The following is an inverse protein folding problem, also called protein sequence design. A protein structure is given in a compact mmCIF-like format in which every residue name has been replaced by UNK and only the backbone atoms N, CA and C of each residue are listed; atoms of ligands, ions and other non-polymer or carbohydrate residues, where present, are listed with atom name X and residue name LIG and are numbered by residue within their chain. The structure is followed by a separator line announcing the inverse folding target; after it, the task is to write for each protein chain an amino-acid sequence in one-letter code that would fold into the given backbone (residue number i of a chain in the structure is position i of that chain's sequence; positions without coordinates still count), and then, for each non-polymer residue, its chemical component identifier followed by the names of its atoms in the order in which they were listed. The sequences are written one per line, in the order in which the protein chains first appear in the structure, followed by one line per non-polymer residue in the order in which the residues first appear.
data_IF_312461517347
#
_entry.id   IF_312461517347
#
_cell.length_a   1.000
_cell.length_b   1.000
_cell.length_c   1.000
_cell.angle_alpha   90.00
_cell.angle_beta   90.00
_cell.angle_gamma   90.00
#
_symmetry.space_group_name_H-M   'P 1'
#
loop_
_entity.id
_entity.type
_entity.pdbx_description
1 polymer ?
#
# COMPACT_ATOMS: atom_id res chain seq x y z
N UNK A 1 33.93 -4.28 13.93
CA UNK A 1 32.86 -4.78 13.23
C UNK A 1 31.72 -4.03 13.47
N UNK A 2 31.42 -2.80 12.68
CA UNK A 2 30.59 -1.70 13.38
C UNK A 2 29.25 -1.69 13.37
N UNK A 3 28.14 -1.42 14.53
CA UNK A 3 27.04 -1.23 14.60
C UNK A 3 26.03 -1.08 13.18
N UNK A 4 26.74 -0.04 12.51
CA UNK A 4 26.20 0.85 11.30
C UNK A 4 26.23 -0.33 10.08
N UNK A 5 27.28 -1.27 9.90
CA UNK A 5 27.40 -2.52 9.10
C UNK A 5 25.60 -3.75 9.34
N UNK A 6 25.76 -3.96 10.40
CA UNK A 6 24.53 -4.76 11.29
C UNK A 6 23.46 -4.19 10.85
N UNK A 7 23.19 -3.06 10.20
CA UNK A 7 21.84 -2.44 10.37
C UNK A 7 21.96 -2.25 8.56
N UNK A 8 22.64 -1.67 8.00
CA UNK A 8 22.64 -2.20 6.77
C UNK A 8 22.01 -3.51 6.18
N UNK A 9 22.80 -4.70 6.71
CA UNK A 9 22.04 -5.77 6.51
C UNK A 9 21.19 -6.16 6.90
N UNK A 10 20.68 -5.85 8.19
CA UNK A 10 19.36 -6.30 8.62
C UNK A 10 17.65 -5.31 7.75
N UNK A 11 18.41 -4.45 7.05
CA UNK A 11 17.34 -3.59 6.36
C UNK A 11 17.65 -4.62 4.53
N UNK A 12 18.60 -5.09 4.11
CA UNK A 12 19.24 -5.73 3.18
C UNK A 12 18.47 -7.18 3.19
N UNK A 13 18.41 -8.07 4.00
CA UNK A 13 17.64 -9.01 4.41
C UNK A 13 16.01 -9.12 4.58
N UNK A 14 15.58 -7.97 5.54
CA UNK A 14 13.92 -7.93 4.77
C UNK A 14 13.94 -7.74 3.49
N UNK A 15 14.31 -7.16 3.00
CA UNK A 15 14.28 -6.51 1.50
C UNK A 15 14.80 -7.90 0.47
N UNK A 16 15.38 -8.37 0.71
CA UNK A 16 15.89 -9.82 0.26
C UNK A 16 15.04 -11.21 -0.06
N UNK A 17 15.08 -11.33 1.77
CA UNK A 17 13.20 -12.15 2.58
C UNK A 17 12.19 -11.71 0.97
N UNK A 18 11.88 -10.37 1.28
CA UNK A 18 10.27 -10.45 0.52
C UNK A 18 10.57 -10.43 -0.87
N UNK A 19 11.76 -9.93 -1.77
CA UNK A 19 11.74 -10.39 -3.03
C UNK A 19 12.18 -12.13 -3.46
N UNK A 20 12.66 -12.45 -2.59
CA UNK A 20 12.89 -14.35 -2.05
C UNK A 20 11.21 -14.80 -2.37
N UNK A 21 10.43 -14.52 -1.85
CA UNK A 21 8.94 -14.74 -1.71
C UNK A 21 8.38 -14.20 -2.71
N UNK A 22 8.55 -13.22 -3.23
CA UNK A 22 7.92 -13.14 -4.25
C UNK A 22 8.43 -14.09 -5.68
N UNK A 23 9.91 -14.06 -5.54
CA UNK A 23 10.09 -15.11 -6.88
C UNK A 23 9.72 -16.51 -6.75
N UNK A 24 9.91 -17.06 -5.80
CA UNK A 24 9.35 -17.88 -5.09
C UNK A 24 7.53 -18.42 -5.51
N UNK A 25 6.98 -17.61 -5.21
CA UNK A 25 5.27 -17.33 -5.74
C UNK A 25 5.24 -17.39 -7.04
N UNK A 26 5.91 -16.66 -8.04
CA UNK A 26 6.46 -16.80 -9.41
C UNK A 26 6.56 -18.05 -10.08
N UNK A 27 7.71 -18.28 -9.31
CA UNK A 27 7.88 -20.03 -9.76
C UNK A 27 7.20 -21.14 -9.90
N UNK A 28 6.55 -20.59 -8.48
CA UNK A 28 5.35 -21.99 -7.82
C UNK A 28 3.91 -21.40 -9.18
N UNK A 29 3.83 -20.24 -9.48
CA UNK A 29 2.79 -20.23 -10.24
C UNK A 29 2.82 -20.73 -11.62
N UNK A 30 4.34 -20.51 -11.91
CA UNK A 30 4.48 -21.13 -12.90
C UNK A 30 5.01 -22.17 -13.47
N UNK A 31 4.97 -23.22 -12.31
CA UNK A 31 5.48 -24.99 -12.90
C UNK A 31 4.50 -26.00 -11.57
N UNK A 32 3.61 -25.06 -10.72
CA UNK A 32 2.91 -26.55 -10.17
C UNK A 32 0.89 -25.72 -10.32
N UNK A 33 0.88 -24.33 -10.54
CA UNK A 33 -0.49 -24.21 -10.70
C UNK A 33 -0.72 -24.52 -12.29
N UNK A 34 0.11 -24.94 -13.26
CA UNK A 34 0.08 -25.01 -14.62
C UNK A 34 -0.20 -26.61 -14.89
N UNK A 35 0.23 -27.71 -13.84
CA UNK A 35 0.21 -29.29 -13.77
C UNK A 35 -1.02 -29.37 -13.06
N UNK A 36 -1.80 -28.43 -12.25
CA UNK A 36 -2.76 -28.96 -11.18
C UNK A 36 -4.47 -28.57 -11.97
N UNK A 37 -4.19 -27.73 -13.50
CA UNK A 37 -5.16 -27.82 -14.13
C UNK A 37 -5.89 -26.32 -13.68
N UNK A 38 -5.31 -26.00 -12.87
CA UNK A 38 -6.03 -24.49 -11.68
C UNK A 38 -6.05 -23.49 -12.94
N UNK A 39 -4.90 -23.50 -14.02
CA UNK A 39 -4.50 -22.35 -15.15
C UNK A 39 -5.51 -23.19 -16.24
N UNK A 40 -6.03 -23.50 -16.22
CA UNK A 40 -6.47 -24.15 -18.24
C UNK A 40 -8.07 -23.94 -17.86
N UNK A 41 -8.55 -23.18 -16.57
CA UNK A 41 -10.01 -22.60 -17.69
C UNK A 41 -9.92 -20.95 -17.66
N UNK A 42 -10.74 -20.41 -18.56
CA UNK A 42 -10.58 -19.64 -19.47
C UNK A 42 -9.87 -18.25 -18.92
N UNK A 43 -9.05 -17.14 -19.08
CA UNK A 43 -8.98 -15.91 -19.04
C UNK A 43 -9.62 -15.23 -17.58
N UNK A 44 -10.81 -15.30 -17.54
CA UNK A 44 -11.85 -15.21 -16.34
C UNK A 44 -11.68 -16.03 -15.08
N UNK A 45 -11.78 -17.44 -15.47
CA UNK A 45 -10.97 -18.14 -14.15
C UNK A 45 -10.09 -17.81 -13.40
N UNK A 46 -8.59 -17.86 -13.94
CA UNK A 46 -7.76 -17.27 -13.78
C UNK A 46 -7.34 -16.36 -13.54
N UNK A 47 -8.15 -15.40 -13.40
CA UNK A 47 -7.49 -13.61 -13.47
C UNK A 47 -9.02 -13.86 -11.52
N UNK A 48 -9.94 -14.49 -11.45
CA UNK A 48 -10.31 -14.63 -10.21
C UNK A 48 -10.02 -15.72 -9.34
N UNK A 49 -8.81 -16.44 -9.61
CA UNK A 49 -8.35 -16.78 -8.80
C UNK A 49 -7.63 -16.48 -7.43
N UNK A 50 -7.04 -15.23 -8.07
CA UNK A 50 -6.01 -14.58 -7.49
C UNK A 50 -7.20 -13.65 -6.11
N UNK A 51 -7.87 -12.69 -6.76
CA UNK A 51 -9.03 -12.49 -5.75
C UNK A 51 -9.29 -13.55 -4.67
N UNK A 52 -10.02 -15.16 -5.32
CA UNK A 52 -10.79 -15.66 -4.69
C UNK A 52 -9.30 -16.38 -3.24
N UNK A 53 -8.16 -16.39 -3.82
CA UNK A 53 -6.85 -17.03 -2.82
C UNK A 53 -6.62 -15.85 -1.57
N UNK A 54 -6.84 -14.67 -2.21
CA UNK A 54 -6.71 -12.87 -1.21
C UNK A 54 -7.43 -12.41 -0.59
N UNK A 55 -8.93 -13.42 -0.93
CA UNK A 55 -10.30 -13.08 0.21
C UNK A 55 -10.49 -14.20 1.10
N UNK A 56 -10.21 -15.41 1.06
CA UNK A 56 -9.69 -16.41 1.78
C UNK A 56 -8.67 -16.03 3.07
N UNK A 57 -7.73 -15.90 2.37
CA UNK A 57 -6.60 -15.25 3.51
C UNK A 57 -7.07 -13.84 4.37
N UNK A 58 -7.76 -13.02 4.07
CA UNK A 58 -8.14 -12.13 4.79
C UNK A 58 -9.39 -12.23 5.27
N UNK A 59 -9.89 -13.56 5.17
CA UNK A 59 -11.34 -13.58 5.96
C UNK A 59 -10.26 -14.75 6.97
N UNK A 60 -9.07 -15.38 6.78
CA UNK A 60 -8.08 -16.18 8.27
C UNK A 60 -7.94 -14.99 8.68
N UNK A 61 -7.27 -13.99 8.46
CA UNK A 61 -6.54 -12.48 9.23
C UNK A 61 -7.92 -11.95 10.09
N UNK A 62 -8.92 -11.99 9.58
CA UNK A 62 -9.70 -11.29 10.16
C UNK A 62 -10.35 -12.50 11.49
N UNK A 63 -10.30 -13.77 11.08
CA UNK A 63 -10.96 -14.54 12.30
C UNK A 63 -9.68 -14.76 12.95
N UNK A 64 -8.76 -15.01 13.06
CA UNK A 64 -7.21 -14.66 13.66
C UNK A 64 -7.71 -13.60 15.09
N UNK A 65 -7.83 -12.56 14.05
CA UNK A 65 -7.53 -11.07 14.85
C UNK A 65 -8.95 -11.24 16.23
N UNK A 66 -10.44 -12.02 15.74
CA UNK A 66 -10.97 -11.88 16.38
C UNK A 66 -10.64 -12.68 17.47
N UNK A 67 -10.52 -13.93 17.15
CA UNK A 67 -10.05 -14.85 18.27
C UNK A 67 -8.46 -14.23 19.30
N UNK A 68 -8.12 -13.34 18.78
CA UNK A 68 -6.83 -12.84 19.37
C UNK A 68 -7.84 -11.35 20.17
N UNK A 69 -8.98 -11.15 19.92
CA UNK A 69 -9.40 -9.96 20.48
C UNK A 69 -10.73 -10.71 21.70
N UNK A 70 -11.29 -12.03 21.72
CA UNK A 70 -11.95 -12.41 21.98
C UNK A 70 -11.50 -13.34 23.66
N UNK A 71 -9.75 -13.80 22.89
CA UNK A 71 -8.67 -14.19 23.91
C UNK A 71 -7.82 -13.21 24.82
N UNK A 72 -7.56 -12.20 24.43
CA UNK A 72 -6.73 -11.16 24.20
C UNK A 72 -7.52 -9.79 25.39
N UNK A 73 -8.21 -10.37 26.28
CA UNK A 73 -9.26 -9.52 27.13
C UNK A 73 -7.71 -9.61 28.57
N UNK A 74 -6.72 -9.64 28.14
CA UNK A 74 -5.77 -9.00 29.24
C UNK A 74 -4.70 -7.69 28.82
N UNK A 75 -5.16 -6.84 28.13
CA UNK A 75 -4.32 -5.69 28.06
C UNK A 75 -4.79 -4.78 29.09
N UNK A 76 -4.30 -4.56 30.31
CA UNK A 76 -3.78 -3.72 31.61
C UNK A 76 -4.99 -2.11 31.36
N UNK A 77 -5.85 -2.30 32.48
CA UNK A 77 -6.21 -1.15 32.91
C UNK A 77 -5.13 -1.05 34.11
N UNK A 78 -4.36 0.08 33.48
CA UNK A 78 -3.65 0.22 35.08
C UNK A 78 -3.60 2.00 34.76
N UNK A 79 -5.01 2.53 34.91
CA UNK A 79 -5.23 3.46 35.20
C UNK A 79 -4.72 3.81 36.72
N UNK A 80 -4.63 4.58 37.36
CA UNK A 80 -4.29 5.77 38.76
C UNK A 80 -2.51 4.89 38.79
N UNK A 81 -1.56 6.09 38.92
CA UNK A 81 -0.99 6.50 40.04
C UNK A 81 -1.02 7.84 39.36
N UNK A 82 -1.78 8.62 39.99
CA UNK A 82 -2.07 10.14 40.20
C UNK A 82 -0.97 10.26 41.89
N UNK A 83 0.58 11.21 41.11
CA UNK A 83 1.16 11.83 42.71
C UNK A 83 0.39 12.39 43.02
N UNK A 84 0.07 12.40 44.54
CA UNK A 84 -0.55 12.87 45.73
C UNK A 84 0.21 14.11 45.66
N UNK A 85 0.69 14.93 45.56
CA UNK A 85 0.97 15.59 45.39
C UNK A 85 0.60 17.35 44.87
N UNK A 86 -0.16 18.03 45.11
CA UNK A 86 -0.93 19.41 44.51
C UNK A 86 0.35 20.04 45.52
N UNK A 87 1.22 20.36 44.89
CA UNK A 87 1.79 21.83 45.24
C UNK A 87 1.37 22.66 44.80
N UNK A 88 0.89 23.07 45.51
CA UNK A 88 -0.11 24.61 45.43
C UNK A 88 0.43 25.90 45.19
N UNK A 89 1.72 26.01 44.57
CA UNK A 89 2.92 27.20 44.32
C UNK A 89 3.03 27.05 42.71
N UNK A 90 3.01 25.98 41.98
CA UNK A 90 3.83 26.47 40.74
C UNK A 90 2.87 26.57 39.96
N UNK A 91 3.89 27.97 38.81
CA UNK A 91 3.30 28.81 38.13
C UNK A 91 2.35 28.34 36.76
N UNK A 92 1.04 28.30 36.89
CA UNK A 92 0.13 27.35 36.02
C UNK A 92 0.58 28.10 34.32
N UNK A 93 1.75 28.14 34.01
CA UNK A 93 1.81 28.78 32.62
C UNK A 93 2.90 27.78 31.92
N UNK A 94 2.66 27.05 31.39
CA UNK A 94 3.32 26.27 30.01
C UNK A 94 2.83 25.13 29.76
N UNK A 95 1.37 24.45 30.34
CA UNK A 95 0.90 23.36 29.88
C UNK A 95 -0.13 23.50 29.23
N UNK A 96 0.01 23.68 28.17
CA UNK A 96 -1.22 24.27 26.84
C UNK A 96 -0.42 23.43 25.78
N UNK A 97 -0.88 22.41 25.15
CA UNK A 97 -1.32 21.81 24.42
C UNK A 97 -0.56 22.11 22.98
N UNK A 98 0.21 20.37 22.25
CA UNK A 98 0.44 20.78 20.86
C UNK A 98 0.68 19.52 20.52
N UNK A 99 -0.41 18.61 20.75
CA UNK A 99 -0.29 17.22 20.07
C UNK A 99 -1.47 17.04 18.43
N UNK A 100 -2.23 18.00 18.22
CA UNK A 100 -3.06 17.87 17.55
C UNK A 100 -2.69 18.53 16.10
N UNK A 101 -1.76 18.85 16.05
CA UNK A 101 -1.29 19.89 14.86
C UNK A 101 -1.10 18.65 13.76
N UNK A 102 0.09 17.82 14.62
CA UNK A 102 0.21 17.03 13.52
C UNK A 102 -0.06 15.79 12.75
N UNK A 103 -1.44 15.46 13.92
CA UNK A 103 -2.42 14.54 13.55
C UNK A 103 -3.31 15.67 12.57
N UNK A 104 -3.25 16.36 12.55
CA UNK A 104 -4.71 17.51 11.64
C UNK A 104 -3.81 17.52 9.96
N UNK A 105 -2.82 17.52 9.83
CA UNK A 105 -2.00 17.29 8.66
C UNK A 105 -1.76 15.97 7.99
N UNK A 106 -2.10 15.33 8.85
CA UNK A 106 -1.93 13.75 8.21
C UNK A 106 -3.47 13.02 7.86
N UNK A 107 -4.36 13.80 8.65
CA UNK A 107 -5.66 13.19 7.81
C UNK A 107 -5.80 14.10 7.26
N UNK A 108 -5.64 15.61 6.81
CA UNK A 108 -6.27 16.06 5.71
C UNK A 108 -5.29 15.35 4.68
N UNK A 109 -3.68 15.21 4.56
CA UNK A 109 -3.33 14.28 3.36
C UNK A 109 -3.80 13.07 2.88
N UNK A 110 -4.37 12.05 4.23
CA UNK A 110 -5.00 11.47 3.67
C UNK A 110 -6.07 11.12 2.94
N UNK A 111 -6.99 11.88 3.53
CA UNK A 111 -8.25 12.82 2.91
C UNK A 111 -8.02 13.19 1.53
N UNK A 112 -6.61 13.64 1.31
CA UNK A 112 -6.46 14.44 -0.23
C UNK A 112 -6.58 12.93 -0.98
N UNK A 113 -5.49 11.95 -0.78
CA UNK A 113 -5.10 11.17 -1.43
C UNK A 113 -6.17 10.15 -1.73
N UNK A 114 -7.17 10.28 -0.74
CA UNK A 114 -8.44 9.26 -0.91
C UNK A 114 -9.24 9.83 -1.83
N UNK A 115 -9.48 11.20 -2.20
CA UNK A 115 -10.02 12.42 -2.91
C UNK A 115 -9.33 12.15 -4.60
N UNK A 116 -8.17 11.92 -4.82
CA UNK A 116 -7.22 11.65 -5.54
C UNK A 116 -7.50 10.74 -6.30
N UNK A 117 -7.75 9.25 -5.91
CA UNK A 117 -8.04 7.87 -5.91
C UNK A 117 -9.74 8.53 -6.93
N UNK A 118 -10.47 8.85 -5.95
CA UNK A 118 -12.13 9.07 -6.29
C UNK A 118 -12.01 9.44 -7.74
N UNK A 119 -11.44 10.56 -8.27
CA UNK A 119 -11.10 11.73 -9.10
C UNK A 119 -10.69 11.00 -10.20
N UNK A 120 -9.26 9.92 -9.91
CA UNK A 120 -8.55 9.01 -10.72
C UNK A 120 -9.42 8.01 -11.55
N UNK A 121 -10.84 7.40 -10.48
CA UNK A 121 -11.56 6.44 -10.89
C UNK A 121 -12.54 7.49 -12.16
N UNK A 122 -13.26 8.75 -11.79
CA UNK A 122 -14.34 9.57 -12.63
C UNK A 122 -13.38 9.86 -13.90
N UNK A 123 -12.05 10.36 -13.65
CA UNK A 123 -11.52 10.54 -15.26
C UNK A 123 -10.64 9.76 -15.58
N UNK A 124 -10.67 8.33 -14.88
CA UNK A 124 -10.32 6.89 -16.14
C UNK A 124 -11.06 6.97 -17.16
N UNK A 125 -12.35 6.78 -17.88
CA UNK A 125 -13.12 6.61 -18.94
C UNK A 125 -12.61 7.32 -20.08
N UNK A 126 -12.54 8.97 -19.32
CA UNK A 126 -12.09 10.00 -20.03
C UNK A 126 -10.44 9.78 -20.85
N UNK A 127 -9.47 9.92 -19.71
CA UNK A 127 -8.26 9.97 -19.81
C UNK A 127 -7.54 8.92 -20.17
N UNK A 128 -8.15 7.60 -19.90
CA UNK A 128 -7.53 6.55 -20.19
C UNK A 128 -6.37 6.41 -19.16
N UNK A 129 -5.81 4.71 -19.27
CA UNK A 129 -5.02 4.43 -18.08
C UNK A 129 -3.42 4.79 -18.21
N UNK A 130 -2.98 5.10 -19.45
CA UNK A 130 -1.72 5.78 -19.86
C UNK A 130 -1.15 7.14 -19.28
N UNK A 131 -2.58 7.49 -19.32
CA UNK A 131 -2.57 9.45 -18.92
C UNK A 131 -2.84 9.84 -17.51
N UNK A 132 -4.30 9.17 -17.09
CA UNK A 132 -4.32 9.06 -15.34
C UNK A 132 -3.99 8.73 -14.82
N UNK A 133 -3.11 7.46 -14.71
CA UNK A 133 -2.25 6.78 -13.95
C UNK A 133 -0.96 7.37 -13.51
N UNK A 134 -0.31 8.41 -14.39
CA UNK A 134 1.07 8.66 -14.03
C UNK A 134 0.80 10.06 -13.51
N UNK A 135 -0.23 10.81 -13.37
CA UNK A 135 -1.24 12.03 -13.33
C UNK A 135 -1.42 11.88 -11.97
N UNK A 136 -2.23 10.33 -11.29
CA UNK A 136 -2.61 9.93 -9.72
C UNK A 136 -1.26 9.68 -8.98
N UNK A 137 -0.23 9.02 -9.58
CA UNK A 137 1.28 8.96 -9.20
C UNK A 137 2.09 10.13 -8.38
N UNK A 138 2.19 11.09 -9.93
CA UNK A 138 3.05 12.55 -9.56
C UNK A 138 1.76 13.02 -8.73
N UNK A 139 0.30 13.13 -8.55
CA UNK A 139 -0.02 13.94 -7.62
C UNK A 139 -0.35 13.26 -6.26
N UNK A 140 -0.05 11.94 -6.02
CA UNK A 140 -0.26 10.68 -4.63
C UNK A 140 1.49 11.43 -4.09
N UNK A 141 2.59 11.07 -4.77
CA UNK A 141 4.16 11.49 -4.43
C UNK A 141 4.42 12.89 -4.31
N UNK A 142 3.70 13.82 -4.81
CA UNK A 142 3.65 15.10 -4.60
C UNK A 142 3.14 15.93 -2.81
N UNK A 143 1.98 14.92 -2.85
CA UNK A 143 1.31 14.98 -1.65
C UNK A 143 1.89 14.27 -0.48
N UNK A 144 2.60 13.35 -0.44
CA UNK A 144 3.46 12.38 0.75
C UNK A 144 4.85 13.07 0.60
N UNK A 145 5.15 14.61 -0.24
CA UNK A 145 6.07 15.12 -0.02
C UNK A 145 7.32 14.61 -0.53
N UNK A 146 7.47 14.27 -1.76
CA UNK A 146 8.44 13.73 -2.41
C UNK A 146 8.85 14.99 -3.14
N UNK A 147 10.20 15.71 -2.85
CA UNK A 147 10.75 16.88 -3.20
C UNK A 147 11.29 17.42 -4.27
N UNK A 148 11.49 15.74 -5.00
CA UNK A 148 12.77 15.75 -6.22
C UNK A 148 11.80 15.60 -7.64
N UNK A 149 11.80 16.48 -8.47
CA UNK A 149 10.39 16.29 -9.84
C UNK A 149 10.66 15.74 -10.67
N UNK A 150 11.83 15.25 -10.93
CA UNK A 150 12.76 14.39 -11.97
C UNK A 150 11.93 12.84 -11.00
N UNK A 151 12.43 12.67 -10.37
CA UNK A 151 12.28 11.09 -9.55
C UNK A 151 10.87 10.67 -9.84
N UNK A 152 10.12 11.78 -8.94
CA UNK A 152 9.02 11.73 -9.06
C UNK A 152 8.08 11.24 -10.30
N UNK A 153 8.69 12.39 -11.29
CA UNK A 153 7.95 12.02 -13.43
C UNK A 153 8.84 10.78 -13.48
N UNK A 154 10.04 10.63 -13.42
CA UNK A 154 10.84 9.22 -13.78
C UNK A 154 9.86 7.91 -13.25
N UNK A 155 9.42 8.01 -11.89
CA UNK A 155 8.83 6.87 -11.23
C UNK A 155 7.23 7.10 -11.85
N UNK A 156 6.43 7.66 -11.69
CA UNK A 156 5.08 7.64 -12.18
C UNK A 156 5.34 7.14 -14.04
N UNK A 157 5.62 7.68 -14.40
CA UNK A 157 6.04 7.03 -15.60
C UNK A 157 6.37 5.61 -15.67
N UNK A 158 7.88 5.64 -15.27
CA UNK A 158 8.27 4.23 -15.49
C UNK A 158 7.06 2.98 -14.52
N UNK A 159 6.70 3.09 -13.35
CA UNK A 159 5.65 2.06 -13.18
C UNK A 159 4.89 1.95 -14.05
N UNK A 160 4.03 3.54 -15.04
CA UNK A 160 2.69 3.38 -15.61
C UNK A 160 3.02 2.40 -16.87
N UNK A 161 4.51 2.47 -17.23
CA UNK A 161 4.88 1.44 -18.08
C UNK A 161 5.10 0.13 -18.27
N UNK A 162 5.41 -0.03 -17.00
CA UNK A 162 5.84 -1.66 -16.23
C UNK A 162 4.79 -1.72 -16.20
N UNK A 163 3.26 -1.76 -15.29
CA UNK A 163 2.13 -2.26 -15.13
C UNK A 163 1.53 -2.45 -16.66
N UNK A 164 1.61 -1.28 -17.28
CA UNK A 164 0.77 -1.27 -18.79
C UNK A 164 1.40 -2.61 -19.25
N UNK A 165 2.49 -3.15 -19.79
CA UNK A 165 3.38 -3.90 -20.43
C UNK A 165 2.64 -5.01 -20.00
N UNK A 166 2.90 -5.48 -18.17
CA UNK A 166 2.46 -6.42 -17.74
C UNK A 166 0.88 -6.89 -17.96
N UNK A 167 0.19 -5.99 -18.11
CA UNK A 167 -1.06 -6.05 -18.13
C UNK A 167 -2.06 -6.10 -19.62
N UNK A 168 -0.99 -5.13 -20.00
CA UNK A 168 -1.67 -5.42 -21.90
C UNK A 168 -1.07 -6.30 -22.33
N UNK A 169 0.06 -6.19 -22.51
CA UNK A 169 1.44 -6.64 -23.11
C UNK A 169 1.44 -8.69 -22.58
N UNK A 170 1.57 -8.99 -21.27
CA UNK A 170 1.65 -10.33 -20.71
C UNK A 170 0.49 -10.77 -20.56
N UNK A 171 -0.68 -10.08 -19.79
CA UNK A 171 -1.48 -10.70 -19.30
C UNK A 171 -2.71 -10.94 -20.17
N UNK A 172 -2.76 -10.04 -21.55
CA UNK A 172 -3.39 -9.37 -22.64
C UNK A 172 -5.08 -8.93 -22.09
N UNK A 173 -4.56 -7.95 -20.73
CA UNK A 173 -6.02 -7.14 -20.62
C UNK A 173 -6.13 -5.81 -21.22
N UNK A 174 -7.39 -5.97 -21.83
CA UNK A 174 -7.72 -4.52 -22.54
C UNK A 174 -8.02 -3.40 -21.08
N UNK A 175 -7.19 -2.42 -20.96
CA UNK A 175 -6.66 -1.29 -20.35
C UNK A 175 -7.68 -0.31 -20.90
N UNK A 176 -8.02 0.53 -19.62
CA UNK A 176 -8.63 2.37 -20.45
C UNK A 176 -8.67 2.95 -21.44
N UNK A 177 -8.97 2.77 -22.69
CA UNK A 177 -8.27 3.29 -23.80
C UNK A 177 -8.20 5.23 -23.91
N UNK A 178 -9.30 5.25 -23.25
CA UNK A 178 -9.71 7.05 -23.07
C UNK A 178 -9.85 7.79 -24.12
N UNK A 179 -10.08 9.08 -23.77
CA UNK A 179 -10.24 9.97 -25.89
C UNK A 179 -9.12 9.42 -26.79
N UNK A 180 -7.57 9.28 -26.28
CA UNK A 180 -6.12 9.24 -26.89
C UNK A 180 -6.05 7.54 -27.73
N UNK A 181 -7.06 6.99 -27.06
CA UNK A 181 -7.35 5.44 -27.70
C UNK A 181 -5.56 4.79 -27.60
N UNK A 182 -4.94 5.33 -26.98
CA UNK A 182 -3.44 4.79 -26.57
C UNK A 182 -3.65 3.26 -26.18
N UNK A 183 -2.95 2.26 -26.88
CA UNK A 183 -2.63 0.98 -26.76
C UNK A 183 -1.58 0.91 -27.44
N UNK A 184 -0.38 0.90 -26.29
CA UNK A 184 1.08 0.36 -26.96
C UNK A 184 0.87 -0.88 -27.25
N UNK A 185 0.31 -2.21 -26.54
CA UNK A 185 0.53 -3.52 -26.38
C UNK A 185 -1.03 -3.93 -26.13
#
# INVERSE_FOLDING_TARGET
MSSELKARLQHSSAVAGFVLICVVIYWQCFTDLAAQDAASGGAQYNAAFVPELLSGFLIALCMLQLVRVWFGNGFRESEDTLPDELDADAPVEDAVTYEDDENFGLVLRAILCVGLIAVFILVLPYLGYYVAMPLLLIAVLVTLGSRNPLTVVALAIGLTLIVGYVFGGLLNVVLPPGFLEIEPW
#
